data_IF_722616543160
#
_entry.id   IF_722616543160
#
_cell.length_a   1.000
_cell.length_b   1.000
_cell.length_c   1.000
_cell.angle_alpha   90.00
_cell.angle_beta   90.00
_cell.angle_gamma   90.00
#
_symmetry.space_group_name_H-M   'P 1'
#
loop_
_entity.id
_entity.type
_entity.pdbx_description
1 polymer ?
#
# COMPACT_ATOMS: atom_id res chain seq x y z
N UNK A 1 2.32 -3.28 18.74
CA UNK A 1 1.62 -3.63 17.72
C UNK A 1 0.94 -2.41 16.64
N UNK A 2 1.53 -1.26 16.49
CA UNK A 2 1.30 -0.06 15.33
C UNK A 2 1.49 -0.21 13.92
N UNK A 3 2.98 -1.42 14.46
CA UNK A 3 3.79 -1.31 12.98
C UNK A 3 3.34 -1.81 11.96
N UNK A 4 2.26 -3.25 11.98
CA UNK A 4 1.75 -3.77 11.18
C UNK A 4 0.61 -2.72 10.54
N UNK A 5 -0.10 -1.72 10.98
CA UNK A 5 -0.30 -0.75 10.23
C UNK A 5 -0.09 0.39 9.93
N UNK A 6 1.45 1.07 10.40
CA UNK A 6 1.99 1.95 10.11
C UNK A 6 2.22 1.77 8.87
N UNK A 7 2.93 0.65 8.53
CA UNK A 7 4.48 0.34 7.44
C UNK A 7 3.51 0.64 5.95
N UNK A 8 2.28 -0.28 6.04
CA UNK A 8 1.27 -0.13 4.96
C UNK A 8 0.52 1.16 4.17
N UNK A 9 0.76 1.78 5.61
CA UNK A 9 -0.06 2.92 5.55
C UNK A 9 0.91 4.40 5.06
N UNK A 10 2.44 4.13 5.38
CA UNK A 10 3.54 5.19 4.76
C UNK A 10 3.71 4.65 3.54
N UNK A 11 3.88 3.52 3.10
CA UNK A 11 4.60 2.86 1.49
C UNK A 11 3.24 3.69 0.81
N UNK A 12 1.76 3.17 1.19
CA UNK A 12 0.43 3.86 0.13
C UNK A 12 0.81 5.20 -0.09
N UNK A 13 0.89 6.61 1.32
CA UNK A 13 1.16 7.52 1.17
C UNK A 13 2.53 7.79 0.27
N UNK A 14 3.58 7.10 0.06
CA UNK A 14 4.41 7.28 -0.66
C UNK A 14 4.38 7.31 -2.06
N UNK A 15 3.12 6.33 -2.14
CA UNK A 15 3.29 6.03 -3.87
C UNK A 15 1.89 7.34 -4.57
N UNK A 16 1.35 7.79 -3.50
CA UNK A 16 -0.35 8.43 -3.69
C UNK A 16 0.46 9.94 -3.52
N UNK A 17 0.02 10.74 -4.88
CA UNK A 17 0.09 12.35 -5.30
C UNK A 17 -0.57 12.96 -4.23
N UNK A 18 -0.20 14.13 -3.50
CA UNK A 18 -0.96 15.17 -2.27
C UNK A 18 -2.42 15.11 -2.74
N UNK A 19 -3.16 15.48 -3.79
CA UNK A 19 -4.45 15.64 -4.17
C UNK A 19 -5.10 14.38 -3.51
N UNK A 20 -4.63 13.10 -3.82
CA UNK A 20 -5.44 11.80 -3.31
C UNK A 20 -5.42 11.29 -2.07
N UNK A 21 -4.45 11.99 -1.40
CA UNK A 21 -3.98 11.72 -0.23
C UNK A 21 -5.27 11.32 0.72
N UNK A 22 -5.88 12.27 1.03
CA UNK A 22 -6.99 12.60 1.57
C UNK A 22 -8.12 11.98 1.19
N UNK A 23 -8.50 11.58 0.02
CA UNK A 23 -9.80 10.76 -0.65
C UNK A 23 -8.98 8.98 0.17
N UNK A 24 -8.13 8.75 -0.27
CA UNK A 24 -7.94 7.42 -0.11
C UNK A 24 -7.41 7.19 1.74
N UNK A 25 -6.69 8.29 2.13
CA UNK A 25 -6.82 7.92 3.70
C UNK A 25 -8.20 8.17 4.24
N UNK A 26 -8.95 8.99 4.53
CA UNK A 26 -9.93 9.43 4.90
C UNK A 26 -10.89 8.85 4.71
N UNK A 27 -11.87 8.69 3.32
CA UNK A 27 -12.28 7.59 2.49
C UNK A 27 -11.77 6.25 2.67
N UNK A 28 -11.62 5.61 1.73
CA UNK A 28 -10.96 4.15 1.63
C UNK A 28 -10.64 3.61 3.01
N UNK A 29 -9.74 4.28 3.62
CA UNK A 29 -8.71 3.36 4.87
C UNK A 29 -10.09 3.23 6.05
N UNK A 30 -10.72 4.58 6.43
CA UNK A 30 -11.61 4.50 7.56
C UNK A 30 -12.99 4.04 7.20
N UNK A 31 -13.22 3.84 6.25
CA UNK A 31 -14.84 3.28 5.55
C UNK A 31 -13.83 1.75 5.66
N UNK A 32 -13.21 1.10 5.18
CA UNK A 32 -12.88 -0.46 5.06
C UNK A 32 -12.98 -0.70 6.80
N UNK A 33 -12.04 0.23 7.44
CA UNK A 33 -12.02 -0.34 8.83
C UNK A 33 -13.33 -0.39 9.63
N UNK A 34 -14.43 0.67 8.96
CA UNK A 34 -16.17 0.95 9.81
C UNK A 34 -16.17 -0.96 9.35
N UNK A 35 -16.51 -1.22 8.17
CA UNK A 35 -16.86 -2.11 7.47
C UNK A 35 -16.73 -3.24 8.48
N UNK A 36 -15.11 -3.21 7.87
CA UNK A 36 -14.35 -4.48 9.16
C UNK A 36 -15.36 -4.82 10.43
N UNK A 37 -15.16 -3.56 11.04
CA UNK A 37 -15.08 -3.79 12.81
C UNK A 37 -16.65 -3.64 12.48
N UNK A 38 -17.66 -3.46 12.30
CA UNK A 38 -19.23 -3.96 11.64
C UNK A 38 -19.09 -5.01 11.36
N UNK A 39 -18.90 -6.21 10.12
CA UNK A 39 -19.16 -7.56 10.15
C UNK A 39 -18.69 -8.25 10.84
N UNK A 40 -17.38 -7.90 12.00
CA UNK A 40 -16.85 -9.31 12.97
C UNK A 40 -18.20 -9.68 13.85
N UNK A 41 -18.11 -8.65 14.05
CA UNK A 41 -20.06 -9.07 15.25
C UNK A 41 -20.79 -10.04 14.98
N UNK A 42 -21.37 -9.71 13.64
CA UNK A 42 -22.46 -10.19 13.05
C UNK A 42 -22.09 -11.59 12.37
N UNK A 43 -20.68 -11.81 12.68
CA UNK A 43 -20.07 -12.92 11.72
C UNK A 43 -19.78 -14.35 13.39
N UNK A 44 -19.51 -13.70 14.24
CA UNK A 44 -19.01 -14.00 16.18
C UNK A 44 -20.54 -13.85 16.62
N UNK A 45 -21.58 -13.89 16.19
CA UNK A 45 -22.76 -14.47 16.73
C UNK A 45 -23.39 -15.37 16.52
N UNK A 46 -23.13 -15.65 15.57
CA UNK A 46 -23.53 -17.44 15.24
C UNK A 46 -22.83 -18.48 15.85
N UNK A 47 -21.37 -18.29 15.40
CA UNK A 47 -20.49 -19.66 16.14
C UNK A 47 -19.45 -19.36 15.97
N UNK A 48 -18.41 -19.08 17.03
CA UNK A 48 -17.12 -19.26 17.39
C UNK A 48 -15.97 -19.62 17.03
N UNK A 49 -16.46 -20.94 16.39
CA UNK A 49 -15.34 -21.68 14.84
C UNK A 49 -15.72 -20.99 13.51
N UNK A 50 -16.64 -20.46 13.52
CA UNK A 50 -16.51 -19.55 11.90
C UNK A 50 -16.22 -18.43 12.23
N UNK A 51 -16.25 -17.76 12.96
CA UNK A 51 -15.40 -16.26 13.45
C UNK A 51 -13.59 -16.65 13.72
N UNK A 52 -13.35 -17.96 14.04
CA UNK A 52 -11.90 -18.18 13.89
C UNK A 52 -11.16 -18.70 12.39
N UNK A 53 -12.25 -19.22 12.01
CA UNK A 53 -11.82 -19.64 10.33
C UNK A 53 -12.15 -18.60 9.34
N UNK A 54 -13.06 -17.90 9.59
CA UNK A 54 -13.14 -16.44 8.33
C UNK A 54 -12.42 -15.41 9.18
N UNK A 55 -11.55 -14.97 10.08
CA UNK A 55 -10.45 -14.35 10.47
C UNK A 55 -8.94 -15.17 9.87
N UNK A 56 -8.92 -16.34 10.06
CA UNK A 56 -8.35 -16.90 9.64
C UNK A 56 -7.54 -16.83 8.15
N UNK A 57 -8.95 -17.23 7.63
CA UNK A 57 -8.96 -17.25 6.20
C UNK A 57 -8.61 -15.79 5.28
N UNK A 58 -8.58 -14.48 5.65
CA UNK A 58 -8.40 -13.50 5.64
C UNK A 58 -7.15 -12.93 6.24
N UNK A 59 -6.49 -13.25 7.14
CA UNK A 59 -5.27 -13.30 7.46
C UNK A 59 -4.31 -13.95 6.45
N UNK A 60 -4.58 -15.48 5.99
CA UNK A 60 -3.81 -15.78 4.80
C UNK A 60 -4.13 -15.03 3.38
N UNK A 61 -5.38 -14.54 3.07
CA UNK A 61 -5.10 -13.88 1.76
C UNK A 61 -4.31 -12.83 2.49
N UNK A 62 -4.24 -12.30 3.27
CA UNK A 62 -3.05 -10.98 3.45
C UNK A 62 -1.83 -11.36 2.88
N UNK A 63 -1.30 -12.22 3.21
CA UNK A 63 0.02 -13.28 3.41
C UNK A 63 0.26 -12.81 1.65
N UNK A 64 -0.38 -13.42 0.83
CA UNK A 64 -0.72 -12.98 -0.58
C UNK A 64 -0.44 -11.63 -1.22
N UNK A 65 -0.67 -10.33 -0.14
CA UNK A 65 -0.93 -9.64 -0.62
C UNK A 65 0.81 -8.70 -0.83
N UNK A 66 1.33 -9.29 0.03
CA UNK A 66 3.22 -8.97 0.20
C UNK A 66 3.63 -9.21 -1.55
N UNK A 67 3.50 -10.40 -2.41
CA UNK A 67 3.80 -9.98 -3.89
C UNK A 67 3.46 -8.86 -4.71
N UNK A 68 2.51 -8.11 -4.30
CA UNK A 68 1.87 -7.75 -5.03
C UNK A 68 2.15 -6.32 -4.67
N UNK A 69 2.82 -5.82 -3.85
CA UNK A 69 3.05 -4.17 -3.00
C UNK A 69 4.44 -4.10 -3.91
N UNK A 70 4.48 -2.84 -4.49
CA UNK A 70 5.80 -2.31 -4.63
C UNK A 70 6.66 -2.55 -3.67
N UNK A 71 8.09 -1.98 -3.42
CA UNK A 71 8.34 -1.42 -2.41
C UNK A 71 8.45 0.21 -2.44
N UNK A 72 8.93 0.66 -1.33
CA UNK A 72 8.96 1.93 -0.85
C UNK A 72 10.42 2.57 -2.27
N UNK A 73 9.90 3.45 -3.36
CA UNK A 73 10.75 4.34 -3.60
C UNK A 73 11.69 4.89 -2.90
N UNK A 74 11.31 5.43 -1.84
CA UNK A 74 12.56 6.34 -1.12
C UNK A 74 13.24 5.15 -0.53
N UNK A 75 12.94 4.22 -0.42
CA UNK A 75 13.90 3.27 0.91
C UNK A 75 14.86 2.57 -0.64
N UNK A 76 14.49 2.18 -1.99
CA UNK A 76 15.32 1.82 -2.98
C UNK A 76 16.16 3.31 -3.49
N UNK A 77 16.02 4.38 -3.04
CA UNK A 77 17.09 5.54 -3.43
C UNK A 77 17.93 5.19 -2.91
N UNK A 78 17.63 5.29 -1.28
CA UNK A 78 18.82 4.93 0.42
C UNK A 78 19.68 4.19 -0.38
N UNK A 79 18.82 2.75 -0.65
CA UNK A 79 19.96 1.54 -0.86
C UNK A 79 20.55 1.64 -1.95
N UNK A 80 21.08 2.55 -3.01
CA UNK A 80 21.38 2.71 -4.36
C UNK A 80 21.09 1.78 -5.44
N UNK A 81 19.53 1.22 -5.18
CA UNK A 81 18.94 0.49 -5.81
C UNK A 81 18.45 1.40 -7.18
N UNK A 82 18.93 2.20 -7.69
CA UNK A 82 18.33 3.10 -8.82
C UNK A 82 17.59 2.86 -10.16
N UNK A 83 17.72 1.33 -10.53
CA UNK A 83 17.03 0.58 -11.51
C UNK A 83 15.49 0.31 -11.12
N UNK A 84 15.33 -0.27 -9.91
CA UNK A 84 14.22 -1.32 -9.22
C UNK A 84 13.54 0.67 -9.28
N UNK A 85 13.94 1.42 -8.49
CA UNK A 85 13.36 2.84 -8.42
C UNK A 85 13.05 3.65 -9.20
N UNK A 86 13.41 3.59 -10.54
CA UNK A 86 13.41 4.20 -11.34
C UNK A 86 11.79 3.26 -12.30
N UNK A 87 12.07 1.90 -12.21
CA UNK A 87 10.57 1.17 -12.74
C UNK A 87 9.71 1.38 -11.92
N UNK A 88 9.88 1.35 -10.56
CA UNK A 88 8.35 1.80 -9.73
C UNK A 88 8.06 3.06 -10.02
N UNK A 89 9.09 4.51 -10.41
CA UNK A 89 8.77 5.69 -10.45
C UNK A 89 7.92 5.70 -11.58
N UNK A 90 8.54 5.30 -12.46
CA UNK A 90 8.05 5.07 -14.17
C UNK A 90 6.31 4.64 -14.03
N UNK A 91 6.23 3.26 -13.26
CA UNK A 91 4.36 3.11 -13.04
C UNK A 91 3.70 3.88 -12.92
N UNK A 92 4.33 4.71 -11.51
CA UNK A 92 3.51 5.84 -10.84
C UNK A 92 3.02 6.87 -11.67
N UNK A 93 4.61 7.08 -12.55
CA UNK A 93 4.08 8.29 -13.61
C UNK A 93 2.47 8.23 -14.19
N UNK A 94 3.08 6.67 -15.13
CA UNK A 94 2.44 6.61 -16.30
C UNK A 94 0.73 6.64 -15.34
N UNK A 95 0.66 6.32 -14.11
CA UNK A 95 -0.92 5.78 -13.51
C UNK A 95 -1.43 7.57 -13.15
N UNK A 96 -0.57 8.25 -13.11
CA UNK A 96 -0.75 9.86 -12.65
C UNK A 96 -0.43 10.89 -14.20
N UNK A 97 -0.86 10.10 -15.19
CA UNK A 97 -1.01 10.69 -16.65
C UNK A 97 0.51 11.47 -16.63
N UNK A 98 1.42 11.19 -15.99
CA UNK A 98 2.89 12.30 -16.51
C UNK A 98 3.36 11.16 -17.10
N UNK A 99 3.72 11.06 -18.09
CA UNK A 99 5.13 10.31 -18.70
C UNK A 99 6.32 11.07 -19.07
N UNK A 100 7.16 10.70 -17.94
CA UNK A 100 8.16 11.13 -17.89
C UNK A 100 9.49 10.53 -18.65
N UNK A 101 10.04 10.57 -18.93
CA UNK A 101 11.03 10.00 -19.42
C UNK A 101 12.22 9.05 -18.67
N UNK A 102 12.69 7.75 -18.50
CA UNK A 102 13.16 7.05 -17.35
C UNK A 102 14.56 7.19 -17.26
N UNK A 103 15.00 7.98 -18.12
CA UNK A 103 16.82 8.69 -18.43
C UNK A 103 16.45 9.88 -17.63
N UNK A 104 15.92 10.54 -17.85
CA UNK A 104 15.35 12.17 -17.38
C UNK A 104 15.39 11.84 -15.56
N UNK A 105 14.75 10.85 -14.93
CA UNK A 105 14.22 10.31 -14.17
C UNK A 105 15.30 10.10 -13.27
N UNK A 106 16.16 8.86 -13.54
CA UNK A 106 17.68 8.42 -13.72
C UNK A 106 18.46 9.74 -12.77
N UNK A 107 18.40 10.29 -14.12
CA UNK A 107 19.61 11.66 -13.71
C UNK A 107 19.06 12.54 -12.33
N UNK A 108 18.41 12.68 -11.90
CA UNK A 108 17.23 13.58 -11.28
C UNK A 108 17.72 12.79 -9.54
N UNK A 109 17.55 11.48 -9.59
CA UNK A 109 17.66 10.60 -8.95
C UNK A 109 18.93 10.58 -8.11
N UNK A 110 19.91 10.76 -9.47
CA UNK A 110 21.63 10.24 -9.23
C UNK A 110 22.01 11.67 -8.52
N UNK A 111 20.84 12.72 -8.99
CA UNK A 111 22.15 14.25 -8.52
C UNK A 111 21.12 14.63 -7.40
N UNK A 112 20.12 13.70 -6.21
CA UNK A 112 19.60 13.81 -5.43
C UNK A 112 19.95 13.27 -3.38
#
# INVERSE_FOLDING_TARGET
MPSVFQLPYIIVLELVGPSMRTRIFNGIFNVSWTIGLSVLPLIASREWVTFGLATSSVSVLMFFYWKFLPESPRWLIIREKYSEATTVLTRIAEMNGKSQDPAELRIKIKDC
#
